data_IF_356703195709
#
_entry.id   IF_356703195709
#
_cell.length_a   1.000
_cell.length_b   1.000
_cell.length_c   1.000
_cell.angle_alpha   90.00
_cell.angle_beta   90.00
_cell.angle_gamma   90.00
#
_symmetry.space_group_name_H-M   'P 1'
#
loop_
_entity.id
_entity.type
_entity.pdbx_description
1 polymer ?
#
# COMPACT_ATOMS: atom_id res chain seq x y z
N UNK A 1 -4.30 -15.50 14.24
CA UNK A 1 -4.08 -14.87 13.55
C UNK A 1 -4.52 -13.28 13.38
N UNK A 2 -3.69 -12.42 14.52
CA UNK A 2 -4.58 -11.13 14.19
C UNK A 2 -3.25 -9.91 15.12
N UNK A 3 -3.67 -9.35 13.61
CA UNK A 3 -3.01 -7.74 13.72
C UNK A 3 -3.97 -6.84 14.07
N UNK A 4 -3.27 -5.88 15.08
CA UNK A 4 -3.95 -4.75 15.69
C UNK A 4 -3.97 -3.80 14.02
N UNK A 5 -5.33 -3.94 13.59
CA UNK A 5 -5.39 -2.59 12.52
C UNK A 5 -5.80 -1.36 13.15
N UNK A 6 -5.17 -0.39 12.45
CA UNK A 6 -5.17 0.99 13.26
C UNK A 6 -6.00 1.92 12.23
N UNK A 7 -7.14 1.76 13.18
CA UNK A 7 -8.65 2.50 11.99
C UNK A 7 -8.42 3.72 12.25
N UNK A 8 -7.14 4.34 13.12
CA UNK A 8 -7.25 5.98 12.44
C UNK A 8 -6.29 6.75 11.51
N UNK A 9 -6.00 5.29 10.83
CA UNK A 9 -4.86 5.69 9.61
C UNK A 9 -4.97 6.07 8.73
N UNK A 10 -6.24 5.60 8.31
CA UNK A 10 -7.26 6.56 7.28
C UNK A 10 -7.71 7.78 6.84
N UNK A 11 -7.64 8.48 8.37
CA UNK A 11 -7.88 10.05 7.97
C UNK A 11 -6.86 10.46 8.07
N UNK A 12 -5.53 10.20 7.89
CA UNK A 12 -4.38 10.38 7.71
C UNK A 12 -3.39 10.36 6.47
N UNK A 13 -4.30 9.28 5.91
CA UNK A 13 -3.80 8.91 4.49
C UNK A 13 -3.57 9.57 3.58
N UNK A 14 -2.42 10.47 3.03
CA UNK A 14 -1.92 11.32 1.95
C UNK A 14 -1.78 10.11 0.38
N UNK A 15 -2.45 10.48 -0.44
CA UNK A 15 -2.06 10.15 -1.46
C UNK A 15 -1.59 11.16 -2.44
N UNK A 16 -0.30 10.90 -2.97
CA UNK A 16 0.50 11.94 -3.56
C UNK A 16 0.90 10.77 -5.02
N UNK A 17 0.79 11.96 -6.01
CA UNK A 17 0.88 11.08 -7.72
C UNK A 17 2.41 11.52 -8.07
N UNK A 18 3.25 10.91 -8.59
CA UNK A 18 4.54 11.43 -9.25
C UNK A 18 5.28 10.76 -10.48
N UNK A 19 5.54 11.51 -11.21
CA UNK A 19 6.03 11.00 -12.48
C UNK A 19 6.66 9.99 -12.81
N UNK A 20 7.30 9.89 -11.50
CA UNK A 20 8.24 8.59 -11.52
C UNK A 20 8.27 8.04 -10.08
N UNK A 21 9.08 6.62 -9.52
CA UNK A 21 8.69 6.06 -8.23
C UNK A 21 9.94 5.31 -8.11
N UNK A 22 10.82 5.35 -7.60
CA UNK A 22 12.09 4.10 -7.17
C UNK A 22 12.07 3.73 -5.57
N UNK A 23 12.20 2.66 -5.05
CA UNK A 23 13.01 2.31 -4.11
C UNK A 23 14.06 1.79 -3.91
N UNK A 24 14.63 2.01 -2.99
CA UNK A 24 16.23 2.07 -2.84
C UNK A 24 16.80 0.87 -1.22
N UNK A 25 16.70 0.08 -1.15
CA UNK A 25 17.41 -0.41 0.04
C UNK A 25 18.48 -0.21 0.43
N UNK A 26 19.12 -0.21 2.24
CA UNK A 26 19.92 0.51 2.43
C UNK A 26 20.26 -0.65 3.88
N UNK A 27 21.23 -0.90 3.90
CA UNK A 27 21.49 -2.32 4.60
C UNK A 27 22.82 -1.54 5.65
N UNK A 28 22.75 -1.06 7.04
CA UNK A 28 23.89 -0.58 7.72
C UNK A 28 24.37 -2.46 8.30
N UNK A 29 25.89 -2.13 7.91
CA UNK A 29 26.61 -3.25 8.77
C UNK A 29 27.73 -2.66 9.80
N UNK A 30 28.06 -2.51 10.46
CA UNK A 30 28.88 -1.87 11.51
C UNK A 30 29.31 -0.32 10.75
N UNK A 31 29.96 0.41 10.49
CA UNK A 31 30.72 1.47 9.71
C UNK A 31 30.44 1.23 8.38
N UNK A 32 29.68 -0.08 7.81
CA UNK A 32 29.54 0.12 6.61
C UNK A 32 28.30 0.07 5.62
N UNK A 33 28.23 1.27 4.64
CA UNK A 33 26.73 1.13 4.26
C UNK A 33 26.30 0.29 2.83
N UNK A 34 25.62 -0.32 2.69
CA UNK A 34 25.32 -0.85 1.22
C UNK A 34 23.94 0.06 0.79
N UNK A 35 23.57 -0.01 -0.48
CA UNK A 35 22.79 0.25 -0.93
C UNK A 35 22.22 -0.98 -2.24
N UNK A 36 21.17 -0.88 -2.46
CA UNK A 36 20.87 -1.65 -4.23
C UNK A 36 21.03 -0.46 -4.72
N UNK A 37 20.92 -0.95 -6.35
CA UNK A 37 20.06 0.05 -7.13
C UNK A 37 19.03 0.13 -7.17
N UNK A 38 18.60 1.50 -7.44
CA UNK A 38 17.26 2.10 -7.80
C UNK A 38 15.85 0.76 -8.37
N UNK A 39 15.16 0.27 -7.86
CA UNK A 39 14.23 -0.17 -8.43
C UNK A 39 12.63 0.07 -8.53
N UNK A 40 12.20 0.20 -9.85
CA UNK A 40 11.54 1.28 -10.25
C UNK A 40 10.17 0.24 -9.67
N UNK A 41 9.19 1.29 -9.31
CA UNK A 41 8.06 0.53 -8.81
C UNK A 41 6.78 1.46 -9.15
N UNK A 42 5.52 1.10 -9.03
CA UNK A 42 4.30 1.53 -9.46
C UNK A 42 3.63 2.63 -8.02
N UNK A 43 3.64 1.69 -7.01
CA UNK A 43 3.15 2.61 -5.96
C UNK A 43 3.79 2.28 -4.31
N UNK A 44 4.38 3.15 -3.29
CA UNK A 44 5.08 2.64 -2.18
C UNK A 44 3.91 3.57 -0.93
N UNK A 45 3.69 2.69 -0.01
CA UNK A 45 3.66 3.37 1.42
C UNK A 45 4.70 3.56 2.70
N UNK A 46 4.74 4.85 2.48
CA UNK A 46 5.98 5.76 3.53
C UNK A 46 5.65 5.94 4.50
N UNK A 47 5.33 4.59 5.53
CA UNK A 47 4.95 4.71 6.94
C UNK A 47 5.53 6.08 7.91
N UNK A 48 6.66 7.00 7.84
CA UNK A 48 7.32 7.47 8.37
C UNK A 48 6.25 8.97 8.20
N UNK A 49 5.92 9.66 7.01
CA UNK A 49 5.12 10.57 6.38
C UNK A 49 3.35 10.19 6.60
N UNK A 50 3.13 9.53 6.54
CA UNK A 50 1.66 8.65 6.24
C UNK A 50 1.53 9.08 4.99
N UNK A 51 2.42 8.73 3.81
CA UNK A 51 2.03 9.10 2.32
C UNK A 51 2.39 7.62 1.67
N UNK A 52 1.16 7.52 0.84
CA UNK A 52 1.12 6.86 -0.08
C UNK A 52 1.43 7.32 -2.02
N UNK A 53 2.48 6.94 -2.27
CA UNK A 53 3.08 7.47 -3.24
C UNK A 53 2.33 6.48 -4.64
N UNK A 54 1.87 7.36 -5.16
CA UNK A 54 1.49 6.46 -7.12
C UNK A 54 1.85 6.89 -7.98
N UNK A 55 2.49 6.35 -8.89
CA UNK A 55 3.05 6.38 -10.15
C UNK A 55 2.12 7.42 -11.02
N UNK A 56 2.25 8.10 -11.55
CA UNK A 56 1.03 8.91 -12.69
C UNK A 56 1.00 8.18 -13.53
N UNK A 57 0.55 7.28 -13.77
CA UNK A 57 0.15 6.14 -15.20
C UNK A 57 -1.45 6.45 -15.51
N UNK A 58 -1.95 5.73 -16.61
CA UNK A 58 -3.25 5.60 -16.65
C UNK A 58 -2.90 4.25 -17.80
N UNK A 59 -3.74 3.08 -16.83
CA UNK A 59 -4.94 3.06 -15.60
C UNK A 59 -4.09 2.80 -14.68
N UNK A 60 -4.42 2.88 -13.53
CA UNK A 60 -3.80 3.24 -12.26
C UNK A 60 -3.24 1.71 -11.81
N UNK A 61 -2.72 1.98 -11.22
CA UNK A 61 -1.20 0.46 -10.64
C UNK A 61 -2.12 -0.35 -9.80
N UNK A 62 -3.89 -0.42 -9.73
CA UNK A 62 -4.32 -0.88 -8.59
C UNK A 62 -3.66 -1.75 -8.09
N UNK A 63 -3.00 -2.82 -8.38
CA UNK A 63 -2.50 -4.04 -7.77
C UNK A 63 -1.04 -3.79 -6.72
N UNK A 64 -0.98 -2.64 -7.61
CA UNK A 64 0.66 -2.16 -6.18
C UNK A 64 0.07 -1.59 -5.18
N UNK A 65 -1.02 -0.62 -6.13
CA UNK A 65 -1.69 0.30 -4.76
C UNK A 65 -2.30 -0.67 -3.27
N UNK A 66 -3.44 -1.72 -4.09
CA UNK A 66 -3.57 -2.32 -3.34
C UNK A 66 -3.39 -3.45 -1.84
N UNK A 67 -1.39 -3.92 -2.52
CA UNK A 67 -0.15 -4.23 -1.81
C UNK A 67 0.14 -3.01 -0.70
N UNK A 68 0.77 -2.12 -0.96
CA UNK A 68 0.69 -1.17 -0.56
C UNK A 68 -0.12 -0.83 1.02
N UNK A 69 -1.47 -0.77 0.35
CA UNK A 69 -2.66 -0.75 1.38
C UNK A 69 -2.64 -1.81 2.39
N UNK A 70 -2.72 -2.37 1.99
CA UNK A 70 -2.59 -4.06 2.49
C UNK A 70 -1.21 -3.85 3.69
N UNK A 71 -0.31 -3.54 3.43
CA UNK A 71 1.21 -3.53 4.12
C UNK A 71 0.76 -2.48 5.37
N UNK A 72 0.25 -1.30 4.88
CA UNK A 72 -0.21 -0.58 5.38
C UNK A 72 -1.27 -0.67 6.47
N UNK A 73 -2.21 -1.14 6.15
CA UNK A 73 -3.42 -1.92 7.23
C UNK A 73 -2.40 -2.79 8.39
N UNK A 74 -1.92 -3.80 7.67
CA UNK A 74 -1.26 -4.82 8.69
C UNK A 74 0.56 -4.36 9.81
N UNK A 75 0.25 -3.18 9.67
CA UNK A 75 1.34 -2.72 10.20
C UNK A 75 2.57 -2.98 9.78
N UNK A 76 2.69 -3.14 7.95
CA UNK A 76 4.24 -3.18 7.73
C UNK A 76 4.49 -5.00 7.17
N UNK A 77 3.37 -6.02 7.78
CA UNK A 77 3.48 -7.28 7.49
C UNK A 77 2.96 -7.71 5.83
N UNK A 78 3.46 -8.61 5.79
CA UNK A 78 3.45 -9.13 3.78
C UNK A 78 1.71 -9.81 3.96
N UNK A 79 0.84 -8.92 3.09
CA UNK A 79 -0.71 -9.66 3.18
C UNK A 79 -1.18 -9.90 2.10
N UNK A 80 -0.06 -10.75 1.19
CA UNK A 80 -0.40 -11.22 0.21
C UNK A 80 -1.50 -12.00 -0.58
N UNK A 81 -2.17 -12.42 0.41
CA UNK A 81 -4.15 -13.05 0.09
C UNK A 81 -5.29 -11.74 0.56
N UNK A 82 -4.63 -10.79 1.30
CA UNK A 82 -5.59 -9.31 1.61
C UNK A 82 -5.23 -8.23 0.27
N UNK A 83 -4.06 -8.14 -0.29
CA UNK A 83 -4.27 -7.02 -1.55
C UNK A 83 -5.29 -7.82 -2.67
N UNK A 84 -5.84 -8.79 -3.13
CA UNK A 84 -6.49 -9.19 -3.88
C UNK A 84 -8.19 -9.07 -3.61
N UNK A 85 -8.52 -9.07 -2.36
CA UNK A 85 -9.61 -8.41 -1.90
C UNK A 85 -9.66 -6.83 -1.78
N UNK A 86 -8.52 -6.16 -1.24
CA UNK A 86 -8.17 -4.64 -1.15
C UNK A 86 -8.28 -4.47 -2.66
N UNK A 87 -7.87 -4.97 -3.62
CA UNK A 87 -8.03 -4.23 -5.58
C UNK A 87 -8.95 -4.14 -5.80
N UNK A 88 -9.86 -5.60 -5.25
CA UNK A 88 -11.37 -5.19 -5.59
C UNK A 88 -12.26 -4.50 -4.66
N UNK A 89 -12.26 -4.06 -3.92
CA UNK A 89 -12.68 -2.79 -3.37
C UNK A 89 -12.30 -1.70 -3.42
N UNK A 90 -11.12 -1.13 -4.08
CA UNK A 90 -10.76 -0.04 -4.73
C UNK A 90 -11.07 0.31 -6.14
N UNK A 91 -11.29 -0.75 -6.79
CA UNK A 91 -11.55 -0.63 -8.08
C UNK A 91 -13.34 -0.40 -8.12
N UNK A 92 -14.04 -0.92 -7.57
CA UNK A 92 -15.36 -0.61 -7.01
C UNK A 92 -15.65 0.13 -7.73
N UNK A 93 -16.92 0.77 -8.71
CA UNK A 93 -17.77 1.56 -9.25
C UNK A 93 -18.38 2.21 -8.25
N UNK A 94 -18.85 1.91 -6.93
CA UNK A 94 -19.41 2.77 -6.08
C UNK A 94 -19.19 2.26 -5.00
N UNK A 95 -19.24 2.91 -4.23
CA UNK A 95 -18.86 2.75 -2.03
C UNK A 95 -20.12 1.73 -1.45
N UNK A 96 -21.13 1.45 -2.13
CA UNK A 96 -21.91 0.41 -1.89
C UNK A 96 -21.32 -1.05 -2.41
N UNK A 97 -21.14 -0.79 -3.40
CA UNK A 97 -20.16 -2.27 -4.29
C UNK A 97 -18.78 -2.25 -3.09
N UNK A 98 -18.20 -1.36 -3.17
CA UNK A 98 -17.23 -1.56 -1.98
C UNK A 98 -17.43 -1.98 -0.94
N UNK A 99 -18.76 -1.17 -0.57
CA UNK A 99 -19.14 -2.17 1.11
C UNK A 99 -19.43 -3.45 0.72
N UNK A 100 -19.93 -3.87 0.28
CA UNK A 100 -20.23 -5.28 -0.26
C UNK A 100 -19.15 -6.57 -0.09
N UNK A 101 -17.99 -6.13 -0.90
CA UNK A 101 -16.61 -6.43 -0.78
C UNK A 101 -16.11 -6.84 0.37
N UNK A 102 -16.07 -5.57 1.10
CA UNK A 102 -15.28 -5.85 2.06
C UNK A 102 -16.45 -6.79 3.22
N UNK A 103 -17.53 -6.23 3.48
CA UNK A 103 -18.34 -7.65 4.19
C UNK A 103 -17.94 -8.78 4.19
N UNK A 104 -17.93 -9.43 2.54
CA UNK A 104 -17.37 -10.41 2.35
C UNK A 104 -16.01 -10.99 2.83
N UNK A 105 -15.06 -9.83 2.57
CA UNK A 105 -13.93 -10.25 2.83
C UNK A 105 -13.85 -10.17 4.77
N UNK A 106 -14.62 -10.09 5.42
CA UNK A 106 -14.51 -10.07 6.58
C UNK A 106 -14.31 -8.49 7.22
N UNK A 107 -14.42 -7.98 7.05
CA UNK A 107 -13.58 -6.16 7.47
C UNK A 107 -15.02 -5.88 7.63
N UNK A 108 -15.14 -5.00 9.16
CA UNK A 108 -16.18 -4.32 9.82
C UNK A 108 -16.11 -2.93 9.03
#
# INVERSE_FOLDING_TARGET
IGGVVDETLPDRLRVCKVASLHTEYRLRHGDTVMTTPPEAVAAKWAADSCILFVQDVTPLPWTAIAREVTVMLRKGQPGGALAIGIREVLVAETAVVANTLLDELGYP
#
